data_IF_242660046766
#
_entry.id   IF_242660046766
#
_cell.length_a   1.000
_cell.length_b   1.000
_cell.length_c   1.000
_cell.angle_alpha   90.00
_cell.angle_beta   90.00
_cell.angle_gamma   90.00
#
_symmetry.space_group_name_H-M   'P 1'
#
loop_
_entity.id
_entity.type
_entity.pdbx_description
1 polymer ?
#
# COMPACT_ATOMS: atom_id res chain seq x y z
N UNK A 1 13.89 -17.82 10.33
CA UNK A 1 12.68 -18.41 9.82
C UNK A 1 11.84 -17.82 10.00
N UNK A 2 11.72 -16.79 10.49
CA UNK A 2 10.57 -15.79 10.77
C UNK A 2 10.69 -14.57 9.61
N UNK A 3 12.00 -13.86 9.11
CA UNK A 3 11.83 -12.92 8.21
C UNK A 3 11.66 -13.37 6.90
N UNK A 4 11.83 -14.52 6.38
CA UNK A 4 11.50 -15.06 5.25
C UNK A 4 10.06 -15.22 4.81
N UNK A 5 9.08 -15.94 5.76
CA UNK A 5 8.01 -15.63 6.12
C UNK A 5 7.14 -14.59 5.88
N UNK A 6 7.66 -13.21 6.64
CA UNK A 6 7.30 -11.85 6.94
C UNK A 6 7.38 -11.41 5.62
N UNK A 7 8.61 -11.63 4.91
CA UNK A 7 8.63 -10.87 3.77
C UNK A 7 7.41 -11.79 2.62
N UNK A 8 7.65 -12.69 2.59
CA UNK A 8 6.68 -13.75 1.74
C UNK A 8 5.01 -13.29 1.63
N UNK A 9 4.58 -13.12 2.79
CA UNK A 9 3.46 -12.72 3.68
C UNK A 9 2.99 -11.22 3.20
N UNK A 10 3.99 -10.01 3.33
CA UNK A 10 3.49 -9.07 3.12
C UNK A 10 4.01 -8.56 1.74
N UNK A 11 4.73 -9.37 0.83
CA UNK A 11 5.08 -9.82 -0.49
C UNK A 11 3.37 -9.85 -1.66
N UNK A 12 3.13 -11.23 -1.05
CA UNK A 12 1.52 -11.16 -1.41
C UNK A 12 0.65 -10.43 -0.96
N UNK A 13 0.65 -9.34 0.31
CA UNK A 13 -0.40 -8.59 0.49
C UNK A 13 0.12 -7.21 -0.71
N UNK A 14 1.18 -7.15 -1.12
CA UNK A 14 1.44 -5.91 -1.75
C UNK A 14 1.14 -5.89 -2.98
N UNK A 15 0.83 -7.55 -3.45
CA UNK A 15 0.35 -7.89 -4.95
C UNK A 15 -1.09 -7.87 -4.87
N UNK A 16 -1.70 -8.21 -3.93
CA UNK A 16 -3.25 -8.28 -3.92
C UNK A 16 -3.62 -7.61 -3.11
N UNK A 17 -3.12 -5.92 -2.73
CA UNK A 17 -3.81 -5.08 -2.12
C UNK A 17 -4.86 -4.12 -3.11
N UNK A 18 -5.35 -4.71 -4.11
CA UNK A 18 -6.56 -3.49 -4.93
C UNK A 18 -7.16 -3.02 -4.28
N UNK A 19 -7.55 -1.59 -4.12
CA UNK A 19 -8.53 -0.85 -3.60
C UNK A 19 -8.46 0.21 -2.81
N UNK A 20 -6.54 0.57 -2.28
CA UNK A 20 -6.39 1.13 -1.47
C UNK A 20 -6.19 1.16 -0.20
N UNK A 21 -5.82 1.71 1.11
CA UNK A 21 -5.21 1.22 2.20
C UNK A 21 -6.18 0.06 2.99
N UNK A 22 -7.27 0.75 3.34
CA UNK A 22 -8.40 -0.36 3.35
C UNK A 22 -8.92 -1.61 3.02
N UNK A 23 -8.44 -1.39 1.24
CA UNK A 23 -8.71 -3.16 1.26
C UNK A 23 -7.35 -3.88 1.12
N UNK A 24 -6.59 -3.51 2.11
CA UNK A 24 -5.03 -4.23 1.71
C UNK A 24 -5.55 -4.95 3.70
N UNK A 25 -6.41 -4.10 4.70
CA UNK A 25 -6.97 -4.91 5.86
C UNK A 25 -7.08 -5.99 6.20
N UNK A 26 -8.04 -6.50 5.30
CA UNK A 26 -8.72 -7.93 5.23
C UNK A 26 -7.54 -8.66 4.69
N UNK A 27 -6.23 -8.64 3.60
CA UNK A 27 -5.23 -9.22 3.66
C UNK A 27 -4.24 -9.69 4.30
N UNK A 28 -4.15 -8.25 5.10
CA UNK A 28 -2.99 -8.42 6.39
C UNK A 28 -3.98 -9.27 7.54
N UNK A 29 -5.02 -9.00 7.89
CA UNK A 29 -5.71 -9.80 9.29
C UNK A 29 -5.37 -11.04 8.77
N UNK A 30 -5.62 -11.52 7.13
CA UNK A 30 -5.94 -13.10 7.25
C UNK A 30 -4.57 -13.35 7.35
N UNK A 31 -3.18 -13.35 6.54
CA UNK A 31 -1.54 -13.50 6.46
C UNK A 31 -1.37 -13.57 8.30
N UNK A 32 -1.47 -12.20 8.84
CA UNK A 32 -1.22 -12.02 10.17
C UNK A 32 -1.86 -13.44 11.35
N UNK A 33 -3.27 -12.93 11.41
CA UNK A 33 -4.33 -13.97 12.40
C UNK A 33 -4.41 -15.20 11.92
N UNK A 34 -4.92 -15.76 10.54
CA UNK A 34 -5.18 -16.77 10.28
C UNK A 34 -4.18 -17.67 9.52
N UNK A 35 -3.35 -17.37 8.94
CA UNK A 35 -2.08 -17.97 8.21
C UNK A 35 -0.78 -18.46 8.84
N UNK A 36 -0.19 -17.38 9.41
CA UNK A 36 0.85 -17.26 10.50
C UNK A 36 0.86 -17.38 11.41
N UNK A 37 -0.45 -17.11 12.10
CA UNK A 37 -0.72 -17.01 13.74
C UNK A 37 0.62 -15.61 14.48
N UNK A 38 0.63 -14.82 13.89
CA UNK A 38 1.69 -13.96 14.61
C UNK A 38 0.58 -13.25 15.83
N UNK A 39 -0.20 -12.84 16.07
CA UNK A 39 -1.07 -12.18 16.19
C UNK A 39 -2.24 -12.53 16.42
N UNK A 40 -3.05 -12.57 17.81
CA UNK A 40 -4.22 -12.56 18.27
C UNK A 40 -4.66 -11.53 17.49
N UNK A 41 -6.42 -11.81 17.16
CA UNK A 41 -7.74 -10.78 16.55
C UNK A 41 -7.29 -9.65 17.64
N UNK A 42 -7.57 -9.64 19.32
CA UNK A 42 -7.38 -8.23 19.58
C UNK A 42 -5.84 -7.64 19.15
N UNK A 43 -5.20 -8.44 19.37
CA UNK A 43 -3.76 -7.51 18.79
C UNK A 43 -3.47 -7.00 17.62
N UNK A 44 -4.55 -7.77 16.85
CA UNK A 44 -4.53 -6.91 15.73
C UNK A 44 -5.06 -5.64 15.55
N UNK A 45 -6.38 -5.54 16.17
CA UNK A 45 -7.09 -4.38 16.64
C UNK A 45 -6.05 -3.36 17.07
N UNK A 46 -5.16 -3.44 18.26
CA UNK A 46 -4.64 -2.84 18.71
C UNK A 46 -3.68 -2.10 17.72
N UNK A 47 -3.07 -2.87 17.02
CA UNK A 47 -2.13 -2.52 15.93
C UNK A 47 -2.14 -1.65 14.93
N UNK A 48 -3.74 -2.36 14.94
CA UNK A 48 -5.09 -1.14 13.87
C UNK A 48 -4.70 0.10 14.11
N UNK A 49 -5.50 0.21 15.50
CA UNK A 49 -5.90 1.23 15.97
C UNK A 49 -4.24 2.31 15.87
N UNK A 50 -3.12 1.54 16.33
CA UNK A 50 -2.00 1.94 16.29
C UNK A 50 -1.74 2.87 14.96
N UNK A 51 -1.78 2.47 13.63
CA UNK A 51 -1.71 2.41 12.63
C UNK A 51 -2.46 3.62 12.17
N UNK A 52 -3.93 3.90 12.91
CA UNK A 52 -4.44 4.87 12.19
C UNK A 52 -4.18 6.11 13.29
N UNK A 53 -3.17 5.74 14.06
CA UNK A 53 -2.78 7.17 14.99
C UNK A 53 -1.71 7.97 14.20
N UNK A 54 -1.36 7.07 13.82
CA UNK A 54 0.30 7.31 13.31
C UNK A 54 0.24 7.83 11.79
N UNK A 55 0.79 9.33 11.31
CA UNK A 55 0.40 9.69 10.13
C UNK A 55 1.05 8.58 9.46
N UNK A 56 0.38 8.86 7.85
CA UNK A 56 0.67 7.65 6.45
C UNK A 56 -0.31 6.88 6.36
N UNK A 57 0.31 5.92 5.07
CA UNK A 57 -0.62 5.30 4.70
C UNK A 57 -0.98 3.92 6.00
N UNK A 58 -1.91 3.51 5.94
CA UNK A 58 -2.48 2.57 6.94
C UNK A 58 -2.01 1.28 7.20
N UNK A 59 -2.38 0.74 5.60
CA UNK A 59 -1.63 -0.56 5.31
C UNK A 59 -0.07 -0.69 5.46
N UNK A 60 1.17 0.66 5.59
CA UNK A 60 2.40 0.65 5.57
C UNK A 60 2.60 0.55 6.85
N UNK A 61 1.78 1.11 7.88
CA UNK A 61 2.26 1.49 8.75
C UNK A 61 1.67 -0.44 9.68
N UNK A 62 0.52 -0.95 9.35
CA UNK A 62 0.84 -2.31 9.78
C UNK A 62 1.35 -3.17 9.49
N UNK A 63 2.44 -2.99 7.98
CA UNK A 63 3.20 -3.87 7.92
C UNK A 63 4.30 -3.47 8.82
N UNK A 64 4.69 -2.23 9.01
CA UNK A 64 6.03 -1.58 9.61
C UNK A 64 5.99 -2.37 10.87
N UNK A 65 4.46 -2.09 11.95
CA UNK A 65 4.17 -2.77 13.52
C UNK A 65 4.10 -4.15 13.34
N UNK A 66 3.36 -4.38 12.55
CA UNK A 66 3.95 -6.12 12.72
C UNK A 66 4.84 -6.76 12.37
N UNK A 67 5.97 -6.45 11.87
CA UNK A 67 7.08 -6.72 11.29
C UNK A 67 8.47 -6.20 12.63
N UNK A 68 7.97 -5.42 13.20
CA UNK A 68 8.66 -4.99 14.56
C UNK A 68 7.99 -6.37 15.53
N UNK A 69 6.95 -6.11 15.49
CA UNK A 69 6.36 -7.02 16.51
C UNK A 69 6.98 -8.45 16.87
N UNK A 70 6.95 -8.45 15.24
CA UNK A 70 7.42 -10.37 14.94
C UNK A 70 8.72 -10.98 15.06
N UNK A 71 9.72 -9.73 14.67
CA UNK A 71 10.93 -9.61 14.19
C UNK A 71 12.12 -8.46 14.58
N UNK A 72 11.38 -7.71 15.46
CA UNK A 72 11.84 -6.45 16.10
C UNK A 72 12.22 -5.20 14.70
N UNK A 73 13.37 -4.47 14.65
CA UNK A 73 13.69 -3.40 13.60
C UNK A 73 13.86 -4.24 12.57
N UNK A 74 14.49 -4.91 12.42
CA UNK A 74 14.88 -5.91 11.07
C UNK A 74 13.41 -5.98 10.32
N UNK A 75 12.48 -6.98 11.20
CA UNK A 75 11.24 -7.47 10.87
C UNK A 75 10.76 -6.34 10.13
N UNK A 76 10.55 -4.99 10.98
CA UNK A 76 9.93 -3.73 10.33
C UNK A 76 10.39 -3.61 8.70
N UNK A 77 11.81 -3.18 8.92
CA UNK A 77 12.28 -2.71 7.43
C UNK A 77 11.79 -4.49 6.27
N UNK A 78 11.94 -5.24 6.84
CA UNK A 78 11.68 -6.83 5.95
C UNK A 78 9.88 -6.31 5.73
N UNK A 79 9.00 -6.22 6.12
CA UNK A 79 7.61 -6.43 6.22
C UNK A 79 7.73 -5.25 5.17
N UNK A 80 7.45 -4.11 5.92
CA UNK A 80 7.53 -3.08 4.89
C UNK A 80 8.07 -2.62 3.48
N UNK A 81 9.78 -3.19 3.45
CA UNK A 81 10.10 -3.35 1.86
C UNK A 81 9.36 -4.38 1.18
N UNK A 82 9.05 -5.70 1.84
CA UNK A 82 7.80 -6.33 0.73
C UNK A 82 6.75 -5.81 0.88
N UNK A 83 6.32 -5.34 1.41
CA UNK A 83 4.58 -4.73 1.11
C UNK A 83 4.76 -3.66 0.03
N UNK A 84 5.81 -2.61 -0.20
CA UNK A 84 6.20 -1.67 -0.90
C UNK A 84 6.50 -2.53 -2.31
N UNK A 85 7.78 -3.67 -2.64
CA UNK A 85 8.41 -3.95 -3.82
C UNK A 85 7.26 -4.26 -5.22
N UNK A 86 6.51 -4.84 -5.12
CA UNK A 86 5.40 -5.05 -6.01
C UNK A 86 4.64 -4.04 -6.32
N UNK A 87 4.44 -2.67 -5.98
CA UNK A 87 3.95 -1.18 -6.41
C UNK A 87 5.29 -0.88 -7.18
N UNK A 88 6.26 -0.91 -6.74
CA UNK A 88 7.86 -0.35 -6.88
C UNK A 88 7.98 -1.14 -8.54
N UNK A 89 7.69 -2.38 -8.84
CA UNK A 89 8.23 -3.67 -9.71
C UNK A 89 7.61 -3.01 -10.84
N UNK A 90 5.95 -3.08 -10.54
CA UNK A 90 5.04 -2.82 -11.56
C UNK A 90 5.43 -1.66 -12.10
N UNK A 91 5.57 -0.56 -11.30
CA UNK A 91 5.99 0.62 -11.85
C UNK A 91 6.92 1.27 -12.79
N UNK A 92 7.37 0.00 -12.55
CA UNK A 92 8.91 0.64 -13.25
C UNK A 92 9.02 -0.29 -14.63
N UNK A 93 8.01 -1.62 -14.75
CA UNK A 93 8.17 -2.26 -15.59
C UNK A 93 6.91 -1.50 -16.51
N UNK A 94 6.34 -0.73 -16.17
CA UNK A 94 5.09 0.17 -17.02
C UNK A 94 6.01 1.19 -17.49
N UNK A 95 6.42 2.21 -16.78
CA UNK A 95 7.30 3.01 -16.93
C UNK A 95 8.19 2.44 -17.76
N UNK A 96 9.27 1.53 -18.28
CA UNK A 96 10.00 0.91 -18.78
C UNK A 96 9.39 0.78 -19.86
N UNK A 97 8.05 0.32 -20.22
CA UNK A 97 7.57 -0.03 -21.54
C UNK A 97 6.95 1.05 -21.98
N UNK A 98 6.24 1.73 -21.35
CA UNK A 98 5.91 3.07 -22.14
C UNK A 98 6.66 3.77 -22.34
N UNK A 99 7.98 4.20 -21.67
CA UNK A 99 8.97 4.86 -22.72
C UNK A 99 9.64 4.49 -23.80
N UNK A 100 9.49 3.09 -24.28
CA UNK A 100 9.86 2.53 -25.01
C UNK A 100 9.05 3.18 -26.76
N UNK A 101 7.71 4.26 -26.00
CA UNK A 101 6.54 4.67 -27.20
C UNK A 101 6.76 5.66 -27.11
N UNK A 102 7.53 6.02 -26.58
CA UNK A 102 7.06 7.92 -25.80
C UNK A 102 7.28 8.65 -27.03
N UNK A 103 7.81 8.61 -27.97
CA UNK A 103 8.09 9.06 -29.21
C UNK A 103 7.08 9.24 -29.89
N UNK A 104 5.74 8.16 -29.71
CA UNK A 104 4.71 7.85 -30.58
C UNK A 104 3.52 9.40 -29.85
N UNK A 105 3.23 10.15 -30.89
CA UNK A 105 2.68 11.38 -30.73
C UNK A 105 1.23 11.02 -30.30
N UNK A 106 0.65 9.61 -30.59
CA UNK A 106 -0.73 9.85 -29.65
C UNK A 106 -0.34 9.33 -27.86
N UNK A 107 0.19 8.56 -27.40
CA UNK A 107 0.93 8.48 -26.72
C UNK A 107 1.49 9.62 -25.97
N UNK A 108 2.60 10.37 -26.35
CA UNK A 108 2.94 11.46 -25.38
C UNK A 108 1.61 12.52 -25.85
N UNK A 109 0.54 12.66 -26.40
CA UNK A 109 -0.46 13.33 -25.99
C UNK A 109 -1.28 12.52 -24.86
N UNK A 110 -1.62 11.62 -25.02
CA UNK A 110 -2.50 10.59 -23.73
C UNK A 110 -1.91 10.91 -22.62
N UNK A 111 -0.19 10.93 -22.83
CA UNK A 111 0.02 11.75 -20.87
C UNK A 111 0.46 12.61 -20.94
N UNK A 112 0.14 13.29 -21.69
CA UNK A 112 0.17 15.05 -21.48
C UNK A 112 -1.12 15.37 -21.13
N UNK A 113 -2.51 14.50 -21.21
CA UNK A 113 -3.39 14.83 -21.26
C UNK A 113 -4.20 14.63 -19.54
N UNK A 114 -3.48 13.15 -19.33
CA UNK A 114 -3.56 12.80 -18.24
C UNK A 114 -3.20 13.29 -17.16
N UNK A 115 -2.08 14.21 -16.88
CA UNK A 115 -1.63 15.11 -16.02
C UNK A 115 -2.79 16.13 -15.42
N UNK A 116 -3.39 16.97 -16.12
CA UNK A 116 -4.58 17.97 -15.74
C UNK A 116 -5.77 16.99 -15.81
N UNK A 117 -6.11 15.91 -16.15
CA UNK A 117 -7.47 15.22 -15.85
C UNK A 117 -7.35 14.80 -14.39
N UNK A 118 -6.24 14.37 -13.70
CA UNK A 118 -5.43 14.25 -12.46
C UNK A 118 -5.67 15.09 -11.64
N UNK A 119 -5.30 16.43 -12.01
CA UNK A 119 -5.61 17.26 -11.37
C UNK A 119 -6.54 17.87 -10.95
N UNK A 120 -7.81 17.69 -12.04
CA UNK A 120 -9.05 18.00 -12.07
C UNK A 120 -9.69 17.01 -11.24
N UNK A 121 -9.45 15.94 -11.58
CA UNK A 121 -9.89 14.81 -10.06
C UNK A 121 -9.57 14.81 -8.76
N UNK A 122 -8.67 15.36 -8.52
CA UNK A 122 -7.97 15.06 -7.03
C UNK A 122 -8.60 16.68 -6.40
N UNK A 123 -8.98 17.86 -7.52
CA UNK A 123 -9.38 18.94 -7.09
C UNK A 123 -10.73 18.36 -7.17
N UNK A 124 -11.55 17.64 -7.86
CA UNK A 124 -12.72 17.52 -7.28
C UNK A 124 -13.29 16.65 -5.74
N UNK A 125 -12.41 15.92 -5.74
CA UNK A 125 -12.19 15.49 -4.38
C UNK A 125 -12.06 15.87 -3.11
N UNK A 126 -11.31 16.97 -3.45
CA UNK A 126 -10.92 17.66 -2.28
C UNK A 126 -12.03 18.67 -1.43
N UNK A 127 -12.85 19.52 -2.90
CA UNK A 127 -13.86 19.67 -2.88
C UNK A 127 -15.05 19.15 -2.57
N UNK A 128 -15.00 17.88 -2.58
CA UNK A 128 -16.36 17.37 -2.03
C UNK A 128 -16.09 17.17 -0.56
N UNK A 129 -14.50 16.92 -0.33
CA UNK A 129 -14.67 16.30 1.19
C UNK A 129 -14.85 17.63 1.81
N UNK A 130 -14.68 18.88 1.74
CA UNK A 130 -14.77 20.36 2.36
C UNK A 130 -16.44 20.17 2.57
N UNK A 131 -17.46 20.41 1.58
CA UNK A 131 -18.56 20.22 1.59
C UNK A 131 -19.56 19.71 2.02
N UNK A 132 -19.05 18.23 2.35
CA UNK A 132 -19.38 16.88 3.41
C UNK A 132 -18.92 17.30 5.12
N UNK A 133 -18.03 18.38 5.09
CA UNK A 133 -17.48 18.71 6.29
C UNK A 133 -18.02 19.88 6.81
N UNK A 134 -18.78 20.44 5.92
CA UNK A 134 -19.13 21.79 6.37
C UNK A 134 -20.70 21.58 6.74
N UNK A 135 -21.36 20.09 6.25
CA UNK A 135 -22.57 20.11 6.97
C UNK A 135 -22.57 19.08 8.01
#
# INVERSE_FOLDING_TARGET
MTYLSLFLAFLRVGFFSFGGGLAALPLIEREIVNTYHWLSKPEFLELLALSQLTPGPIAINAATFTGFKVGGMLGAFVATGAFCLPSVFLTLLVVTFLSRFRENPYVAGFLRGLRPALLALLLRVALSVIQDGIH
#
